data_IF_442809257641
#
_entry.id   IF_442809257641
#
_cell.length_a   1.000
_cell.length_b   1.000
_cell.length_c   1.000
_cell.angle_alpha   90.00
_cell.angle_beta   90.00
_cell.angle_gamma   90.00
#
_symmetry.space_group_name_H-M   'P 1'
#
loop_
_entity.id
_entity.type
_entity.pdbx_description
1 polymer ?
#
# COMPACT_ATOMS: atom_id res chain seq x y z
N UNK A 1 2.01 -6.83 -11.24
CA UNK A 1 2.88 -7.70 -10.87
C UNK A 1 2.72 -7.11 -9.14
N UNK A 2 2.00 -6.43 -8.67
CA UNK A 2 2.17 -5.65 -7.52
C UNK A 2 0.91 -5.83 -6.42
N UNK A 3 0.44 -6.63 -5.57
CA UNK A 3 -0.51 -7.37 -4.47
C UNK A 3 -1.33 -7.90 -5.70
N UNK A 4 -1.39 -8.13 -6.95
CA UNK A 4 -2.39 -8.99 -7.74
C UNK A 4 -2.10 -10.57 -7.58
N UNK A 5 -3.53 -11.52 -8.22
CA UNK A 5 -3.74 -12.40 -8.02
C UNK A 5 -2.71 -12.78 -9.24
N UNK A 6 -2.69 -12.10 -10.33
CA UNK A 6 -2.14 -13.14 -11.52
C UNK A 6 -0.48 -13.28 -11.61
N UNK A 7 0.14 -12.42 -10.38
CA UNK A 7 0.97 -12.91 -9.96
C UNK A 7 1.39 -14.37 -10.01
N UNK A 8 0.85 -14.52 -8.90
CA UNK A 8 0.85 -16.41 -8.85
C UNK A 8 1.07 -17.40 -10.11
N UNK A 9 0.01 -16.81 -11.42
CA UNK A 9 0.16 -17.37 -12.46
C UNK A 9 1.65 -17.03 -13.36
N UNK A 10 1.70 -15.84 -12.93
CA UNK A 10 3.20 -15.33 -13.86
C UNK A 10 4.43 -15.99 -13.80
N UNK A 11 4.60 -15.96 -12.38
CA UNK A 11 6.06 -16.92 -11.44
C UNK A 11 5.52 -18.42 -12.03
N UNK A 12 4.63 -19.33 -12.15
CA UNK A 12 4.35 -20.73 -12.06
C UNK A 12 4.30 -21.14 -13.80
N UNK A 13 4.00 -19.79 -14.41
CA UNK A 13 3.60 -20.01 -16.11
C UNK A 13 4.29 -19.33 -17.22
N UNK A 14 5.49 -18.24 -16.91
CA UNK A 14 5.75 -16.91 -17.52
C UNK A 14 6.91 -17.73 -18.43
N UNK A 15 7.87 -18.77 -17.71
CA UNK A 15 8.78 -19.80 -18.41
C UNK A 15 8.49 -20.73 -19.30
N UNK A 16 7.46 -20.94 -19.22
CA UNK A 16 6.76 -22.06 -20.13
C UNK A 16 6.46 -21.27 -21.09
N UNK A 17 5.24 -20.29 -20.78
CA UNK A 17 4.87 -20.11 -22.27
C UNK A 17 5.35 -18.30 -22.55
N UNK A 18 4.51 -17.99 -24.16
CA UNK A 18 4.91 -16.53 -24.42
C UNK A 18 4.26 -15.93 -23.35
N UNK A 19 4.54 -14.78 -22.74
CA UNK A 19 3.81 -13.95 -21.68
C UNK A 19 4.49 -12.88 -21.73
N UNK A 20 3.59 -11.59 -22.07
CA UNK A 20 3.76 -10.16 -21.53
C UNK A 20 3.18 -9.53 -20.53
N UNK A 21 3.90 -8.38 -20.11
CA UNK A 21 3.24 -8.19 -18.84
C UNK A 21 2.60 -6.51 -19.34
N UNK A 22 1.93 -5.99 -19.65
CA UNK A 22 1.13 -4.86 -19.77
C UNK A 22 1.43 -3.67 -18.32
N UNK A 23 1.83 -2.99 -18.37
CA UNK A 23 1.89 -1.91 -17.06
C UNK A 23 0.82 -1.46 -16.87
N UNK A 24 -0.43 -1.02 -15.93
CA UNK A 24 -1.31 -0.28 -15.41
C UNK A 24 -0.98 0.79 -14.64
N UNK A 25 -2.06 1.40 -14.50
CA UNK A 25 -1.85 2.33 -12.96
C UNK A 25 -2.59 1.74 -12.02
N UNK A 26 -1.75 1.79 -11.15
CA UNK A 26 -2.12 1.54 -9.65
C UNK A 26 -3.22 1.75 -8.66
N UNK A 27 -4.25 1.39 -7.83
CA UNK A 27 -4.95 1.97 -7.73
C UNK A 27 -4.60 2.97 -6.39
N UNK A 28 -3.88 2.99 -6.01
CA UNK A 28 -2.89 3.64 -5.25
C UNK A 28 -2.96 5.09 -5.77
N UNK A 29 -2.40 5.26 -6.94
CA UNK A 29 -2.30 5.96 -7.84
C UNK A 29 -3.66 7.10 -8.46
N UNK A 30 -4.63 6.47 -8.43
CA UNK A 30 -6.13 6.79 -8.58
C UNK A 30 -6.35 7.54 -7.30
N UNK A 31 -6.21 6.83 -6.59
CA UNK A 31 -6.36 7.53 -4.91
C UNK A 31 -5.87 8.81 -4.65
N UNK A 32 -4.63 9.04 -4.86
CA UNK A 32 -3.74 10.65 -4.25
C UNK A 32 -4.61 11.37 -5.65
N UNK A 33 -4.65 11.07 -7.19
CA UNK A 33 -5.09 11.93 -7.92
C UNK A 33 -6.68 12.07 -7.69
N UNK A 34 -7.11 11.25 -7.11
CA UNK A 34 -8.78 11.80 -6.53
C UNK A 34 -9.12 12.53 -5.15
N UNK A 35 -8.21 12.53 -4.62
CA UNK A 35 -7.96 13.23 -2.92
C UNK A 35 -7.45 14.87 -3.34
N UNK A 36 -6.99 14.75 -4.84
CA UNK A 36 -6.39 16.37 -5.30
C UNK A 36 -5.43 16.92 -3.78
N UNK A 37 -4.69 15.92 -3.16
CA UNK A 37 -3.47 16.04 -2.61
C UNK A 37 -2.71 15.29 -2.65
N UNK A 38 -0.83 16.23 -2.74
CA UNK A 38 0.56 16.06 -3.14
C UNK A 38 0.41 14.76 -1.58
N UNK A 39 0.79 13.56 -1.77
CA UNK A 39 1.13 12.40 -1.17
C UNK A 39 2.73 12.20 -0.64
N UNK A 40 3.62 12.65 -1.50
CA UNK A 40 5.08 12.82 -1.60
C UNK A 40 5.18 14.07 -2.28
N UNK A 41 6.83 14.81 -1.96
CA UNK A 41 7.38 15.73 -2.51
C UNK A 41 8.89 15.48 -1.81
N UNK A 42 9.60 16.19 -2.82
CA UNK A 42 11.31 16.02 -2.61
C UNK A 42 11.53 14.63 -1.96
N UNK A 43 12.11 14.64 -0.99
CA UNK A 43 12.72 13.42 -0.26
C UNK A 43 11.61 12.51 0.76
N UNK A 44 10.56 12.34 -0.01
CA UNK A 44 9.66 11.92 1.38
C UNK A 44 9.86 10.49 0.90
N UNK A 45 9.68 9.85 2.12
CA UNK A 45 9.43 7.97 1.82
C UNK A 45 8.30 8.06 1.62
N UNK A 46 7.67 6.95 0.59
CA UNK A 46 6.31 6.35 0.52
C UNK A 46 6.51 4.99 1.12
N UNK A 47 6.01 4.36 1.79
CA UNK A 47 5.57 3.15 2.52
C UNK A 47 4.35 2.20 2.01
N UNK A 48 4.73 0.95 0.75
CA UNK A 48 3.23 0.64 1.11
C UNK A 48 3.12 -1.00 1.84
N UNK A 49 1.94 -0.54 2.68
CA UNK A 49 2.30 -1.88 3.54
C UNK A 49 0.53 -2.25 3.21
N UNK A 50 0.40 -4.00 3.80
CA UNK A 50 -0.12 -4.59 3.36
C UNK A 50 -1.01 -4.60 5.12
N UNK A 51 -2.33 -4.11 5.11
CA UNK A 51 -3.09 -4.32 6.55
C UNK A 51 -3.45 -5.21 7.04
N UNK A 52 -2.96 -6.51 6.48
CA UNK A 52 -3.18 -7.61 6.81
C UNK A 52 -1.10 -8.10 7.44
N UNK A 53 -0.77 -7.05 7.61
CA UNK A 53 0.38 -7.14 8.99
C UNK A 53 0.13 -6.76 10.39
N UNK A 54 1.06 -7.12 11.22
CA UNK A 54 0.49 -7.35 12.52
C UNK A 54 0.64 -5.66 13.22
N UNK A 55 -0.42 -5.80 14.02
CA UNK A 55 -0.47 -4.01 14.66
C UNK A 55 1.01 -3.44 15.25
N UNK A 56 1.89 -4.18 15.67
CA UNK A 56 3.15 -3.69 16.30
C UNK A 56 4.46 -3.44 14.76
N UNK A 57 3.98 -4.28 13.75
CA UNK A 57 4.78 -4.05 11.92
C UNK A 57 4.18 -2.65 11.79
N UNK A 58 2.70 -2.58 11.90
CA UNK A 58 1.93 -1.47 10.69
C UNK A 58 2.36 -0.07 11.68
N UNK A 59 2.24 -0.06 12.95
CA UNK A 59 2.92 0.87 14.02
C UNK A 59 3.88 1.44 13.75
N UNK A 60 4.76 0.51 13.71
CA UNK A 60 6.63 0.98 13.24
C UNK A 60 6.51 1.12 12.23
N UNK A 61 6.69 1.08 11.34
CA UNK A 61 6.77 1.16 10.08
C UNK A 61 6.42 2.56 9.44
N UNK A 62 4.95 2.98 10.34
CA UNK A 62 4.17 3.82 10.05
C UNK A 62 4.84 5.06 10.58
N UNK A 63 5.85 4.98 11.98
CA UNK A 63 6.37 5.89 12.98
C UNK A 63 7.45 6.34 11.83
N UNK A 64 7.92 5.62 11.01
CA UNK A 64 9.63 5.63 10.23
C UNK A 64 9.25 5.73 9.06
N UNK A 65 8.37 6.64 8.15
CA UNK A 65 7.69 6.78 6.83
C UNK A 65 6.90 8.15 7.07
N UNK A 66 7.73 9.03 5.83
CA UNK A 66 6.67 9.94 5.67
C UNK A 66 5.45 9.94 5.62
N UNK A 67 5.30 8.98 4.09
CA UNK A 67 3.73 8.87 3.80
C UNK A 67 3.62 7.31 3.61
N UNK A 68 2.33 6.87 3.64
CA UNK A 68 1.85 5.27 3.74
C UNK A 68 0.19 5.35 2.76
N UNK A 69 1.19 4.42 1.65
CA UNK A 69 -0.15 3.58 1.81
C UNK A 69 -0.66 2.39 2.15
N UNK A 70 -1.91 1.95 2.53
CA UNK A 70 -2.09 1.26 3.29
C UNK A 70 -3.46 0.06 2.38
N UNK A 71 -2.79 -0.99 1.74
CA UNK A 71 -3.93 -2.20 1.11
C UNK A 71 -3.94 -3.19 1.77
N UNK A 72 -5.44 -3.33 1.24
CA UNK A 72 -5.90 -4.81 2.14
C UNK A 72 -6.84 -4.07 3.20
N UNK A 73 -7.18 -2.52 3.13
CA UNK A 73 -7.57 -2.26 3.87
C UNK A 73 -9.14 -2.75 4.71
N UNK A 74 -10.47 -3.43 4.12
CA UNK A 74 -11.50 -3.96 4.40
C UNK A 74 -11.35 -4.47 6.18
N UNK A 75 -11.65 -5.76 6.41
CA UNK A 75 -11.59 -6.14 7.70
C UNK A 75 -10.63 -6.05 8.70
N UNK A 76 -9.34 -5.38 8.14
CA UNK A 76 -8.16 -4.91 9.26
C UNK A 76 -8.62 -3.12 9.51
N UNK A 77 -9.11 -2.87 9.01
CA UNK A 77 -9.57 -1.42 9.45
C UNK A 77 -9.37 -0.86 10.89
N UNK A 78 -10.27 -1.35 11.64
CA UNK A 78 -9.83 -1.55 13.37
C UNK A 78 -8.38 -1.57 13.70
N UNK A 79 -8.07 -2.15 13.49
CA UNK A 79 -6.34 -2.06 13.32
C UNK A 79 -5.67 -1.02 13.14
N UNK A 80 -5.83 -0.92 11.83
CA UNK A 80 -5.14 -0.04 11.12
C UNK A 80 -5.40 1.55 11.43
N UNK A 81 -6.62 1.57 12.23
CA UNK A 81 -6.82 2.57 13.18
C UNK A 81 -6.18 3.26 14.36
N UNK A 82 -5.88 2.24 14.78
CA UNK A 82 -5.03 1.83 16.27
C UNK A 82 -3.68 2.41 16.05
N UNK A 83 -2.87 1.87 14.52
CA UNK A 83 -1.83 1.90 14.73
C UNK A 83 -1.70 3.24 13.76
N UNK A 84 -2.61 3.59 12.95
CA UNK A 84 -2.19 5.62 12.56
C UNK A 84 -2.76 6.21 14.10
N UNK A 85 -3.42 5.88 14.96
CA UNK A 85 -3.73 6.76 16.09
C UNK A 85 -2.12 6.43 17.09
N UNK A 86 -2.09 5.25 17.48
CA UNK A 86 -0.74 5.42 18.31
C UNK A 86 0.45 5.82 17.36
N UNK A 87 0.70 6.47 15.96
CA UNK A 87 1.46 7.06 15.17
C UNK A 87 1.21 8.55 15.09
N UNK A 88 0.20 9.45 15.93
CA UNK A 88 -0.39 10.75 15.28
C UNK A 88 -0.74 11.14 13.68
N UNK A 89 -0.78 9.40 13.55
CA UNK A 89 -1.51 9.69 11.62
C UNK A 89 -2.71 9.36 11.43
N UNK A 90 -4.02 9.39 12.50
CA UNK A 90 -4.89 9.27 11.94
C UNK A 90 -5.63 10.33 11.62
N UNK A 91 -5.35 11.90 12.00
CA UNK A 91 -5.96 12.63 11.91
C UNK A 91 -5.71 13.56 10.76
N UNK A 92 -4.88 12.71 9.52
CA UNK A 92 -4.29 13.26 8.43
C UNK A 92 -5.05 12.13 6.97
N UNK A 93 -5.10 10.70 7.80
CA UNK A 93 -5.43 9.78 6.58
C UNK A 93 -6.99 10.28 5.73
N UNK A 94 -6.73 9.32 4.88
CA UNK A 94 -7.62 9.76 3.75
C UNK A 94 -7.93 8.32 3.12
#
# INVERSE_FOLDING_TARGET
LFYGSYMHLHVRLAHRFPTEVIPGITAMSGCWSATDLPIVQGDDVLTVLPGTMSEFELTRRLADTDAAVIMKVGRNLPKIRRALEATGKLARAV
#
